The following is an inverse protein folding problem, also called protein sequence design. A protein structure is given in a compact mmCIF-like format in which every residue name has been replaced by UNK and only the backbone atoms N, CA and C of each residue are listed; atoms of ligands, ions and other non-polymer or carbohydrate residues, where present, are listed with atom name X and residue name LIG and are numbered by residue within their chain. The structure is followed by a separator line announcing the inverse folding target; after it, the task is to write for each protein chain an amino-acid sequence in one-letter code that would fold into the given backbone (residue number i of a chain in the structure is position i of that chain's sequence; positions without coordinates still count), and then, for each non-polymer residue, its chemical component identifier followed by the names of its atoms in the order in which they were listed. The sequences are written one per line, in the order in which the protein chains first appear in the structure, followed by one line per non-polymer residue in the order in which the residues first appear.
data_IF_373424240673
#
_entry.id   IF_373424240673
#
_cell.length_a   1.000
_cell.length_b   1.000
_cell.length_c   1.000
_cell.angle_alpha   90.00
_cell.angle_beta   90.00
_cell.angle_gamma   90.00
#
_symmetry.space_group_name_H-M   'P 1'
#
loop_
_entity.id
_entity.type
_entity.pdbx_description
1 polymer ?
#
# COMPACT_ATOMS: atom_id res chain seq x y z
N UNK A 1 -0.84 1.06 7.35
CA UNK A 1 -2.20 1.84 6.61
C UNK A 1 -1.31 3.53 6.10
N UNK A 2 -1.18 3.60 5.27
CA UNK A 2 -0.85 4.86 4.61
C UNK A 2 -1.55 5.61 3.93
N UNK A 3 -1.56 7.09 4.12
CA UNK A 3 -2.26 7.71 3.08
C UNK A 3 -1.26 8.17 1.44
N UNK A 4 -2.30 7.66 0.73
CA UNK A 4 -1.99 7.85 -0.90
C UNK A 4 -2.47 9.04 -1.75
N UNK A 5 -1.86 9.72 -2.18
CA UNK A 5 -2.47 10.47 -3.27
C UNK A 5 -3.01 9.48 -4.63
N UNK A 6 -3.81 10.02 -5.15
CA UNK A 6 -4.65 9.42 -6.43
C UNK A 6 -5.21 10.63 -7.45
N UNK A 7 -4.61 10.11 -8.78
CA UNK A 7 -5.28 11.01 -9.68
C UNK A 7 -6.05 10.34 -10.75
N UNK A 8 -7.23 11.18 -10.84
CA UNK A 8 -8.35 10.47 -11.44
C UNK A 8 -8.83 11.36 -13.02
N UNK A 9 -8.74 10.48 -13.55
CA UNK A 9 -9.11 11.09 -14.94
C UNK A 9 -10.35 10.73 -15.89
N UNK A 10 -11.37 11.55 -15.85
CA UNK A 10 -12.21 11.58 -16.14
C UNK A 10 -13.34 12.26 -15.24
N UNK A 11 -14.62 12.34 -15.93
CA UNK A 11 -16.39 13.35 -15.44
C UNK A 11 -16.67 12.90 -14.34
N UNK A 12 -16.63 11.55 -13.50
CA UNK A 12 -17.24 11.05 -12.48
C UNK A 12 -16.14 10.59 -11.29
N UNK A 13 -15.79 11.90 -10.71
CA UNK A 13 -14.63 11.25 -9.90
C UNK A 13 -14.74 10.69 -8.92
N UNK A 14 -16.20 11.03 -8.59
CA UNK A 14 -16.79 9.73 -6.99
C UNK A 14 -17.19 8.81 -7.54
N UNK A 15 -18.11 8.55 -8.99
CA UNK A 15 -18.01 6.89 -8.59
C UNK A 15 -16.86 5.99 -9.20
N UNK A 16 -15.71 7.15 -9.29
CA UNK A 16 -13.89 5.45 -10.02
C UNK A 16 -13.74 5.76 -8.43
N UNK A 17 -14.06 6.80 -7.38
CA UNK A 17 -13.29 6.38 -5.80
C UNK A 17 -14.45 5.67 -5.24
N UNK A 18 -15.11 5.16 -5.41
CA UNK A 18 -16.60 4.16 -4.89
C UNK A 18 -16.09 2.56 -5.89
N UNK A 19 -15.39 2.79 -7.04
CA UNK A 19 -15.47 1.59 -7.60
C UNK A 19 -14.49 0.86 -6.96
N UNK A 20 -13.07 1.87 -6.85
CA UNK A 20 -11.80 1.31 -5.75
C UNK A 20 -12.04 1.30 -4.68
N UNK A 21 -12.64 1.37 -3.60
CA UNK A 21 -12.68 1.46 -2.42
C UNK A 21 -12.82 -0.35 -1.67
N UNK A 22 -12.44 -0.46 -1.24
CA UNK A 22 -11.99 -1.53 -0.46
C UNK A 22 -13.97 -1.99 0.55
N UNK A 23 -14.16 -3.25 0.07
CA UNK A 23 -15.83 -3.86 0.86
C UNK A 23 -15.69 -3.29 1.75
N UNK A 24 -14.77 -3.52 2.67
CA UNK A 24 -14.89 -3.18 4.00
C UNK A 24 -14.87 -2.25 4.68
N UNK A 25 -14.73 -0.86 4.19
CA UNK A 25 -15.19 0.04 4.23
C UNK A 25 -15.79 1.03 3.55
N UNK A 26 -16.87 0.26 2.33
CA UNK A 26 -17.69 0.78 1.36
C UNK A 26 -19.05 0.47 2.29
N UNK A 27 -20.51 1.54 1.75
CA UNK A 27 -21.74 1.50 2.03
C UNK A 27 -22.23 0.26 0.90
N UNK A 28 -22.57 -0.78 1.83
CA UNK A 28 -23.04 -1.73 0.48
C UNK A 28 -24.70 -1.53 -0.02
N UNK A 29 -25.08 -0.46 0.55
CA UNK A 29 -26.18 0.17 -0.01
C UNK A 29 -26.32 0.83 -0.75
N UNK A 30 -25.08 1.56 -0.91
CA UNK A 30 -25.45 2.92 -2.13
C UNK A 30 -23.85 2.37 -3.02
N UNK A 31 -23.29 1.59 -2.67
CA UNK A 31 -21.59 1.10 -3.68
C UNK A 31 -22.39 0.36 -4.67
N UNK A 32 -22.51 0.54 -6.45
CA UNK A 32 -23.10 0.19 -6.79
C UNK A 32 -22.00 -1.10 -7.52
N UNK A 33 -20.53 -1.05 -6.98
CA UNK A 33 -20.00 -2.28 -7.50
C UNK A 33 -19.54 -3.17 -6.64
N UNK A 34 -20.40 -3.23 -5.44
CA UNK A 34 -20.40 -4.73 -4.75
C UNK A 34 -20.23 -5.90 -5.49
N UNK A 35 -20.52 -6.54 -5.41
CA UNK A 35 -20.58 -8.10 -6.11
C UNK A 35 -20.65 -9.19 -4.93
N UNK A 36 -21.61 -9.89 -4.91
CA UNK A 36 -21.73 -11.00 -4.09
C UNK A 36 -20.52 -12.43 -5.22
N UNK A 37 -19.92 -13.20 -4.35
CA UNK A 37 -19.24 -13.88 -5.01
C UNK A 37 -18.95 -15.10 -3.97
N UNK A 38 -19.40 -16.60 -4.52
CA UNK A 38 -19.62 -17.55 -4.24
C UNK A 38 -18.48 -18.13 -4.08
N UNK A 39 -17.69 -18.33 -2.92
CA UNK A 39 -16.79 -18.88 -2.73
C UNK A 39 -17.03 -20.55 -1.79
N UNK A 40 -18.17 -21.32 -1.88
CA UNK A 40 -18.67 -22.33 -1.27
C UNK A 40 -17.01 -23.24 -1.77
N UNK A 41 -16.51 -23.29 -3.06
CA UNK A 41 -16.03 -24.70 -3.39
C UNK A 41 -14.70 -23.97 -3.01
N UNK A 42 -14.14 -23.02 -3.18
CA UNK A 42 -13.07 -22.26 -3.44
C UNK A 42 -12.51 -22.82 -1.79
N UNK A 43 -13.33 -22.59 -0.47
CA UNK A 43 -13.17 -22.49 0.60
C UNK A 43 -13.20 -24.48 0.96
N UNK A 44 -13.61 -24.46 0.42
CA UNK A 44 -14.17 -26.62 0.13
C UNK A 44 -12.35 -27.35 0.01
N UNK A 45 -11.77 -26.29 -1.17
CA UNK A 45 -10.90 -27.13 -1.69
C UNK A 45 -9.67 -26.61 -0.78
N UNK A 46 -9.41 -25.11 0.09
CA UNK A 46 -8.95 -25.00 0.95
C UNK A 46 -9.06 -25.55 2.35
N UNK A 47 -10.00 -25.65 2.95
CA UNK A 47 -10.46 -26.52 3.75
C UNK A 47 -9.93 -28.23 4.14
N UNK A 48 -9.56 -28.57 2.60
CA UNK A 48 -9.02 -29.56 2.72
C UNK A 48 -7.76 -30.26 2.83
N UNK A 49 -7.58 -28.97 2.47
CA UNK A 49 -5.92 -28.74 2.05
C UNK A 49 -4.92 -28.15 3.78
N UNK A 50 -5.76 -27.76 4.35
CA UNK A 50 -5.84 -26.67 5.25
C UNK A 50 -5.02 -27.93 6.59
N UNK A 51 -3.91 -27.42 7.58
CA UNK A 51 -3.30 -27.85 8.24
C UNK A 51 -3.48 -27.00 9.54
N UNK A 52 -4.19 -27.80 10.74
CA UNK A 52 -3.60 -26.70 12.12
C UNK A 52 -2.09 -27.21 12.57
N UNK A 53 -1.32 -25.87 12.84
CA UNK A 53 -0.23 -27.04 14.03
C UNK A 53 -0.80 -27.14 15.71
N UNK A 54 -0.24 -28.62 15.74
CA UNK A 54 0.00 -28.90 17.46
C UNK A 54 0.84 -28.95 17.88
N UNK A 55 1.00 -29.01 19.10
CA UNK A 55 2.49 -29.79 19.62
C UNK A 55 1.54 -31.09 20.47
N UNK A 56 2.63 -31.75 20.08
CA UNK A 56 2.32 -33.52 20.40
C UNK A 56 3.59 -33.82 21.18
N UNK A 57 2.94 -34.33 22.67
CA UNK A 57 3.52 -34.68 23.56
C UNK A 57 4.10 -36.25 23.56
N UNK A 58 4.95 -36.95 24.39
CA UNK A 58 5.56 -38.08 23.89
C UNK A 58 4.53 -38.95 24.14
N UNK A 59 3.34 -39.29 24.95
CA UNK A 59 2.08 -40.24 24.99
C UNK A 59 0.93 -39.89 23.90
N UNK A 60 1.50 -38.59 22.52
CA UNK A 60 0.58 -38.74 21.85
C UNK A 60 -0.39 -37.70 22.15
N UNK A 61 -0.13 -37.17 23.09
CA UNK A 61 -1.23 -36.16 23.00
C UNK A 61 -1.37 -34.99 22.62
N UNK A 62 -2.19 -33.78 22.16
CA UNK A 62 -2.11 -32.78 21.41
C UNK A 62 -2.66 -31.66 22.37
N UNK A 63 -1.79 -30.29 22.11
CA UNK A 63 -1.64 -29.25 22.82
C UNK A 63 -1.68 -27.74 21.52
N UNK A 64 -2.68 -27.34 22.40
CA UNK A 64 -2.51 -26.11 21.52
C UNK A 64 -1.54 -25.18 21.78
N UNK A 65 -0.53 -24.40 20.41
CA UNK A 65 0.34 -24.12 20.37
C UNK A 65 0.24 -22.53 21.08
N UNK A 66 -1.01 -21.67 21.00
CA UNK A 66 -1.39 -20.88 21.59
C UNK A 66 -1.49 -21.24 23.28
N UNK A 67 -1.46 -21.64 23.75
CA UNK A 67 -1.43 -22.33 25.48
C UNK A 67 -0.23 -21.40 26.02
N UNK A 68 -0.90 -20.66 27.00
CA UNK A 68 -0.08 -19.77 27.26
C UNK A 68 1.30 -20.54 28.38
N UNK A 69 1.36 -22.09 28.34
CA UNK A 69 2.56 -22.51 29.13
C UNK A 69 3.28 -22.82 27.88
N UNK A 70 3.66 -22.67 26.36
CA UNK A 70 4.29 -22.78 25.43
C UNK A 70 4.40 -20.87 25.04
N UNK A 71 4.42 -20.44 25.68
CA UNK A 71 4.92 -18.62 24.97
C UNK A 71 5.96 -18.31 26.48
N UNK A 72 6.82 -18.18 26.24
CA UNK A 72 7.74 -17.24 26.75
C UNK A 72 8.09 -15.54 26.46
N UNK A 73 8.38 -15.29 27.47
CA UNK A 73 8.73 -13.38 26.84
C UNK A 73 10.38 -13.61 26.49
N UNK A 74 10.48 -13.15 25.44
CA UNK A 74 11.69 -12.59 25.12
C UNK A 74 12.54 -10.95 25.33
N UNK A 75 13.55 -10.96 25.30
CA UNK A 75 14.10 -9.68 25.67
C UNK A 75 14.03 -9.25 24.13
N UNK A 76 14.31 -7.75 23.81
CA UNK A 76 14.09 -7.40 22.10
C UNK A 76 15.47 -7.66 21.96
N UNK A 77 16.69 -7.84 22.73
CA UNK A 77 17.77 -8.37 21.95
C UNK A 77 17.63 -9.51 21.51
N UNK A 78 16.77 -10.35 22.09
CA UNK A 78 16.81 -12.20 21.34
C UNK A 78 16.00 -12.52 20.70
N UNK A 79 15.45 -11.56 19.81
CA UNK A 79 14.73 -11.70 18.66
C UNK A 79 15.13 -11.33 17.10
N UNK A 80 16.63 -11.64 17.13
CA UNK A 80 17.03 -11.88 15.82
C UNK A 80 17.00 -14.12 15.58
N UNK A 81 16.83 -14.12 14.55
CA UNK A 81 16.42 -15.08 13.95
C UNK A 81 17.69 -16.01 14.08
N UNK A 82 18.24 -16.77 14.84
CA UNK A 82 19.22 -17.54 14.23
C UNK A 82 19.44 -18.12 12.90
N UNK A 83 20.20 -18.44 12.35
CA UNK A 83 20.49 -19.11 11.34
C UNK A 83 20.02 -20.73 11.23
N UNK A 84 19.25 -21.19 10.69
CA UNK A 84 18.61 -22.26 10.68
C UNK A 84 17.30 -22.47 11.69
N UNK A 85 16.53 -21.57 12.45
CA UNK A 85 15.27 -21.81 13.04
C UNK A 85 14.23 -21.36 12.70
N UNK A 86 14.26 -21.53 11.24
CA UNK A 86 12.82 -21.52 10.71
C UNK A 86 12.22 -22.02 10.75
N UNK A 87 10.68 -22.02 11.29
CA UNK A 87 9.83 -20.94 11.74
C UNK A 87 9.95 -20.42 13.26
N UNK A 88 10.79 -19.51 13.48
CA UNK A 88 10.20 -19.20 15.39
C UNK A 88 8.99 -18.61 14.89
N UNK A 89 7.96 -19.08 15.34
CA UNK A 89 6.95 -17.62 15.59
C UNK A 89 6.87 -17.24 16.62
N UNK A 90 7.12 -15.74 16.39
CA UNK A 90 6.73 -14.60 17.22
C UNK A 90 5.41 -14.01 17.41
N UNK A 91 5.14 -14.09 18.38
CA UNK A 91 4.22 -12.92 18.70
C UNK A 91 4.66 -11.16 19.23
N UNK A 92 5.03 -10.49 18.00
CA UNK A 92 5.76 -9.06 18.30
C UNK A 92 5.11 -8.49 19.32
N UNK A 93 3.63 -8.65 18.78
CA UNK A 93 3.19 -7.26 20.33
C UNK A 93 3.32 -7.75 21.43
N UNK A 94 3.86 -9.04 21.82
CA UNK A 94 3.48 -9.02 23.36
C UNK A 94 5.30 -9.59 23.83
N UNK A 95 6.05 -9.93 22.75
CA UNK A 95 7.50 -10.25 22.92
C UNK A 95 7.66 -11.39 23.10
N UNK A 96 7.29 -12.00 22.84
CA UNK A 96 6.94 -14.10 23.33
C UNK A 96 7.22 -14.51 21.87
N UNK A 97 8.15 -15.50 22.37
CA UNK A 97 8.07 -16.87 21.43
C UNK A 97 7.28 -18.27 21.77
N UNK A 98 7.33 -19.20 20.77
CA UNK A 98 6.83 -20.12 20.66
C UNK A 98 8.09 -21.07 21.66
N UNK A 99 7.85 -21.23 22.24
CA UNK A 99 8.72 -22.49 23.48
C UNK A 99 8.15 -23.88 22.71
N UNK A 100 8.83 -24.75 22.29
CA UNK A 100 8.52 -26.15 22.46
C UNK A 100 9.27 -27.02 23.57
N UNK A 101 8.96 -27.22 24.50
CA UNK A 101 9.59 -28.91 25.44
C UNK A 101 10.41 -30.11 24.76
N UNK A 102 11.19 -30.15 25.08
CA UNK A 102 12.45 -30.75 24.29
C UNK A 102 11.50 -32.60 24.34
N UNK A 103 10.56 -32.17 25.03
CA UNK A 103 9.48 -33.56 25.32
C UNK A 103 8.14 -34.01 24.26
N UNK A 104 8.07 -32.83 23.46
CA UNK A 104 7.05 -31.83 22.62
C UNK A 104 7.86 -32.16 21.40
N UNK A 105 6.71 -32.49 20.00
CA UNK A 105 7.44 -32.44 18.65
C UNK A 105 6.18 -31.65 17.69
N UNK A 106 6.31 -31.09 17.06
CA UNK A 106 5.58 -30.19 16.03
C UNK A 106 5.00 -31.02 15.25
N UNK A 107 3.46 -30.79 15.43
CA UNK A 107 3.03 -31.24 14.44
C UNK A 107 1.85 -30.94 13.42
N UNK A 108 1.56 -31.28 12.25
CA UNK A 108 0.54 -30.58 11.22
C UNK A 108 -0.89 -31.69 11.15
N UNK A 109 -1.84 -31.12 11.18
CA UNK A 109 -3.39 -32.36 11.31
C UNK A 109 -4.04 -31.52 10.59
N UNK A 110 -4.59 -32.20 9.43
CA UNK A 110 -5.85 -31.97 8.85
C UNK A 110 -6.51 -31.03 9.44
N UNK A 111 -7.23 -29.86 8.75
CA UNK A 111 -7.80 -29.02 10.31
C UNK A 111 -9.21 -29.47 9.97
N UNK A 112 -9.72 -30.43 9.13
CA UNK A 112 -10.96 -31.10 9.00
C UNK A 112 -11.16 -31.76 10.08
N UNK A 113 -10.01 -32.39 10.58
CA UNK A 113 -10.06 -33.35 12.01
C UNK A 113 -10.29 -32.97 13.16
N UNK A 114 -10.24 -31.39 13.17
CA UNK A 114 -10.40 -30.90 14.61
C UNK A 114 -11.71 -29.56 14.90
N UNK A 115 -11.71 -29.07 13.39
CA UNK A 115 -12.40 -28.23 13.20
C UNK A 115 -13.33 -28.42 12.39
N UNK A 116 -14.73 -28.30 12.31
CA UNK A 116 -16.20 -28.46 11.31
C UNK A 116 -15.62 -27.08 10.27
N UNK A 117 -16.32 -27.31 9.12
CA UNK A 117 -16.22 -26.58 7.92
C UNK A 117 -16.79 -25.13 7.89
N UNK A 118 -17.94 -25.52 8.71
CA UNK A 118 -18.70 -24.01 9.50
C UNK A 118 -18.08 -23.03 10.04
N UNK A 119 -17.45 -23.64 11.34
CA UNK A 119 -16.92 -22.89 12.10
C UNK A 119 -15.36 -22.19 11.22
N UNK A 120 -14.72 -23.18 10.90
CA UNK A 120 -13.62 -22.76 9.82
C UNK A 120 -13.72 -21.59 8.65
N UNK A 121 -14.81 -21.75 7.82
CA UNK A 121 -15.19 -20.90 7.21
C UNK A 121 -15.63 -19.28 7.56
N UNK A 122 -16.68 -19.33 8.90
CA UNK A 122 -16.58 -18.16 9.47
C UNK A 122 -15.12 -17.71 10.35
N UNK A 123 -14.70 -18.39 10.98
CA UNK A 123 -12.98 -18.19 11.01
C UNK A 123 -12.15 -17.32 9.82
N UNK A 124 -12.03 -18.22 8.95
CA UNK A 124 -10.75 -17.96 7.99
C UNK A 124 -11.50 -16.76 7.17
N UNK A 125 -12.82 -16.60 7.08
CA UNK A 125 -12.93 -15.74 5.97
C UNK A 125 -14.19 -14.58 6.46
N UNK A 126 -14.01 -14.77 7.87
CA UNK A 126 -14.56 -13.89 8.66
C UNK A 126 -16.58 -13.72 8.44
N UNK A 127 -16.78 -14.66 7.72
CA UNK A 127 -18.44 -14.17 7.64
C UNK A 127 -19.44 -14.84 8.21
N UNK A 128 -20.54 -14.83 8.58
CA UNK A 128 -21.54 -15.05 9.24
C UNK A 128 -22.59 -16.02 9.20
N UNK A 129 -23.03 -16.64 10.03
CA UNK A 129 -23.90 -17.42 9.69
C UNK A 129 -25.50 -16.87 9.82
N UNK A 130 -26.27 -17.06 8.20
CA UNK A 130 -27.31 -17.04 7.53
C UNK A 130 -28.27 -18.11 8.02
N UNK A 131 -29.61 -18.00 8.87
CA UNK A 131 -30.23 -19.59 9.15
C UNK A 131 -31.23 -19.33 7.37
N UNK A 132 -31.66 -20.91 7.35
CA UNK A 132 -32.42 -21.37 6.03
C UNK A 132 -33.46 -20.41 5.58
N UNK A 133 -33.77 -19.86 4.59
CA UNK A 133 -34.61 -18.55 4.21
C UNK A 133 -34.76 -17.63 5.13
N UNK A 134 -34.08 -17.31 6.12
CA UNK A 134 -33.31 -15.90 6.34
C UNK A 134 -32.93 -14.56 5.10
N UNK A 135 -33.24 -13.61 4.93
CA UNK A 135 -32.25 -12.56 4.57
C UNK A 135 -31.31 -11.71 5.17
N UNK A 136 -30.21 -11.77 4.14
CA UNK A 136 -28.97 -11.40 4.66
C UNK A 136 -29.20 -9.50 5.39
N UNK A 137 -28.58 -9.93 6.92
CA UNK A 137 -28.65 -8.28 7.31
C UNK A 137 -27.32 -7.35 6.71
N UNK A 138 -27.54 -6.97 5.52
CA UNK A 138 -25.76 -6.25 5.02
C UNK A 138 -25.67 -4.83 5.64
N UNK A 139 -26.69 -4.25 6.24
CA UNK A 139 -25.85 -2.73 6.96
C UNK A 139 -24.91 -3.57 8.56
N UNK A 140 -25.52 -4.83 9.04
CA UNK A 140 -24.94 -5.18 10.23
C UNK A 140 -24.33 -6.86 10.07
N UNK A 141 -24.55 -7.56 10.60
CA UNK A 141 -24.04 -8.81 10.86
C UNK A 141 -23.26 -9.71 9.33
N UNK A 142 -23.81 -9.12 8.38
CA UNK A 142 -23.92 -9.83 7.27
C UNK A 142 -23.18 -8.49 6.13
N UNK A 143 -22.82 -7.60 6.40
CA UNK A 143 -21.85 -6.74 5.82
C UNK A 143 -20.75 -7.38 4.88
N UNK A 144 -19.77 -8.65 5.47
CA UNK A 144 -18.54 -8.95 4.67
C UNK A 144 -18.82 -9.96 4.10
N UNK A 145 -20.15 -10.22 3.91
CA UNK A 145 -20.76 -11.81 3.73
C UNK A 145 -21.55 -12.76 4.26
N UNK A 146 -21.70 -13.81 4.02
CA UNK A 146 -22.34 -15.02 4.81
C UNK A 146 -22.23 -16.37 4.36
N UNK A 147 -22.70 -17.53 5.73
CA UNK A 147 -22.77 -18.87 5.25
C UNK A 147 -24.39 -19.09 5.21
N UNK A 148 -24.56 -19.73 4.25
CA UNK A 148 -26.02 -20.54 4.69
C UNK A 148 -25.86 -21.75 4.86
N UNK A 149 -26.59 -22.26 6.04
CA UNK A 149 -26.71 -23.84 6.55
C UNK A 149 -28.22 -24.27 6.34
N UNK A 150 -28.10 -25.62 5.99
CA UNK A 150 -29.60 -26.29 6.19
C UNK A 150 -29.74 -26.66 7.32
N UNK A 151 -30.95 -27.52 7.01
CA UNK A 151 -31.33 -27.92 8.73
C UNK A 151 -30.68 -29.48 9.36
N UNK A 152 -29.82 -29.74 8.61
CA UNK A 152 -28.48 -30.99 9.02
C UNK A 152 -27.47 -29.71 9.70
N UNK A 153 -26.95 -28.76 9.63
CA UNK A 153 -26.23 -28.14 9.91
C UNK A 153 -24.69 -27.60 8.50
N UNK A 154 -25.29 -28.56 7.38
CA UNK A 154 -24.37 -28.26 6.01
C UNK A 154 -24.07 -27.25 5.42
N UNK A 155 -22.95 -26.36 5.80
CA UNK A 155 -22.76 -25.34 4.46
C UNK A 155 -22.99 -24.87 3.10
N UNK A 156 -24.46 -25.10 2.83
CA UNK A 156 -24.86 -24.66 1.41
C UNK A 156 -24.81 -23.72 0.33
N UNK A 157 -24.39 -22.48 1.18
CA UNK A 157 -24.25 -21.55 0.19
C UNK A 157 -23.26 -20.58 1.26
N UNK A 158 -21.87 -20.15 0.73
CA UNK A 158 -20.94 -19.39 1.14
C UNK A 158 -20.43 -17.89 0.31
N UNK A 159 -21.54 -16.55 0.57
CA UNK A 159 -21.07 -15.68 -0.52
C UNK A 159 -19.97 -14.65 0.76
N UNK A 160 -19.46 -14.30 0.01
CA UNK A 160 -18.04 -12.89 -0.04
C UNK A 160 -18.93 -12.03 -0.80
N UNK A 161 -19.07 -10.89 0.25
CA UNK A 161 -19.22 -9.31 -0.28
C UNK A 161 -18.04 -8.79 -0.69
N UNK A 162 -17.82 -8.61 -2.10
CA UNK A 162 -16.09 -7.31 -2.44
C UNK A 162 -16.55 -6.83 -3.28
N UNK A 163 -15.73 -5.54 -3.37
CA UNK A 163 -15.62 -5.33 -5.25
C UNK A 163 -14.66 -5.50 -5.41
N UNK A 164 -14.51 -6.30 -6.29
CA UNK A 164 -13.24 -7.34 -7.41
C UNK A 164 -12.17 -5.89 -7.46
N UNK A 165 -12.52 -4.73 -7.59
CA UNK A 165 -11.53 -3.49 -8.04
C UNK A 165 -10.92 -2.89 -6.42
N UNK A 166 -11.44 -2.82 -5.39
CA UNK A 166 -11.40 -2.51 -4.22
C UNK A 166 -9.64 -2.46 -3.96
N UNK A 167 -8.73 -1.24 -4.02
CA UNK A 167 -7.76 -0.65 -3.93
C UNK A 167 -7.25 -0.26 -2.22
N UNK A 168 -8.56 0.85 -2.23
CA UNK A 168 -8.07 2.10 -1.14
C UNK A 168 -9.10 1.62 -0.29
N UNK A 169 -8.91 1.99 1.14
CA UNK A 169 -10.06 2.10 2.54
C UNK A 169 -11.06 2.98 2.21
N UNK A 170 -10.72 4.37 1.73
CA UNK A 170 -12.22 5.80 1.79
C UNK A 170 -11.02 6.70 1.22
N UNK A 171 -12.27 7.36 0.62
CA UNK A 171 -11.67 8.65 -0.05
C UNK A 171 -11.69 10.29 0.85
N UNK A 172 -10.54 10.42 1.57
CA UNK A 172 -11.01 11.69 2.09
C UNK A 172 -11.59 13.33 1.91
N UNK A 173 -10.73 13.20 0.28
CA UNK A 173 -11.01 14.18 -0.14
C UNK A 173 -10.17 15.00 -1.27
N UNK A 174 -10.30 15.52 -1.75
CA UNK A 174 -8.91 16.43 -2.77
C UNK A 174 -7.84 16.82 -2.28
N UNK A 175 -6.70 16.72 -2.65
CA UNK A 175 -5.51 17.63 -2.53
C UNK A 175 -5.67 19.12 -3.67
N UNK A 176 -5.27 19.95 -2.81
CA UNK A 176 -5.06 21.16 -3.73
C UNK A 176 -4.20 21.43 -4.63
N UNK A 177 -3.95 20.11 -5.92
CA UNK A 177 -2.52 20.60 -5.55
C UNK A 177 -2.10 21.19 -7.48
N UNK A 178 -3.08 21.48 -7.93
CA UNK A 178 -3.32 21.87 -9.49
C UNK A 178 -3.45 23.22 -9.61
N UNK A 179 -2.55 24.02 -9.87
CA UNK A 179 -2.27 25.72 -10.19
C UNK A 179 -3.29 25.87 -11.28
N UNK A 180 -3.88 26.74 -11.58
CA UNK A 180 -4.94 27.10 -12.10
C UNK A 180 -4.02 28.01 -12.72
N UNK A 181 -4.93 28.54 -13.91
CA UNK A 181 -4.22 29.85 -14.86
C UNK A 181 -5.21 31.04 -14.64
N UNK A 182 -4.80 32.06 -14.61
CA UNK A 182 -5.89 32.92 -14.09
C UNK A 182 -6.47 33.51 -14.68
N UNK A 183 -7.58 33.47 -13.91
CA UNK A 183 -9.45 33.93 -14.52
C UNK A 183 -9.80 32.12 -15.07
N UNK A 184 -9.67 31.28 -14.62
CA UNK A 184 -10.14 30.05 -14.64
C UNK A 184 -10.79 29.16 -13.08
N UNK A 185 -11.54 28.04 -13.17
CA UNK A 185 -11.47 27.98 -11.95
C UNK A 185 -11.76 26.48 -11.86
N UNK A 186 -11.69 25.86 -10.42
CA UNK A 186 -11.37 24.59 -10.11
C UNK A 186 -12.58 23.96 -9.21
N UNK A 187 -12.58 22.86 -8.40
CA UNK A 187 -13.03 22.51 -7.11
C UNK A 187 -12.77 22.18 -6.25
N UNK A 188 -12.97 22.05 -5.14
CA UNK A 188 -12.31 21.41 -3.75
C UNK A 188 -13.24 20.14 -3.77
N UNK A 189 -12.98 19.00 -3.72
CA UNK A 189 -14.48 17.91 -2.97
C UNK A 189 -14.22 17.29 -1.97
N UNK A 190 -15.24 17.52 -0.58
CA UNK A 190 -15.44 17.26 0.55
C UNK A 190 -14.54 18.35 1.60
N UNK A 191 -13.79 18.92 0.59
CA UNK A 191 -13.38 20.78 1.84
C UNK A 191 -14.60 20.82 1.64
N UNK A 192 -15.41 21.88 3.17
CA UNK A 192 -16.15 22.78 3.06
C UNK A 192 -15.55 24.67 2.82
N UNK A 193 -14.28 24.19 2.37
CA UNK A 193 -12.99 25.37 1.58
C UNK A 193 -13.00 25.84 0.38
N UNK A 194 -12.95 26.80 0.47
CA UNK A 194 -12.88 27.67 -1.18
C UNK A 194 -11.53 27.49 -1.63
N UNK A 195 -11.36 26.89 -2.93
CA UNK A 195 -9.93 26.92 -3.54
C UNK A 195 -8.94 27.85 -2.80
N UNK A 196 -7.76 26.98 -2.04
CA UNK A 196 -6.68 28.19 -1.92
C UNK A 196 -5.94 28.87 -2.98
N UNK A 197 -5.72 30.22 -2.59
CA UNK A 197 -4.52 30.51 -3.56
C UNK A 197 -4.56 30.16 -5.37
N UNK A 198 -5.66 30.03 -5.89
CA UNK A 198 -5.51 29.54 -7.05
C UNK A 198 -5.08 28.16 -7.25
N UNK A 199 -5.26 27.19 -6.45
CA UNK A 199 -5.01 25.88 -6.15
C UNK A 199 -6.31 25.26 -6.07
N UNK A 200 -6.36 23.94 -6.93
CA UNK A 200 -7.63 23.18 -6.81
C UNK A 200 -7.28 21.67 -6.78
N UNK A 201 -7.94 20.57 -6.20
CA UNK A 201 -7.59 19.61 -6.23
C UNK A 201 -8.67 18.98 -7.77
N UNK A 202 -9.67 19.72 -8.38
CA UNK A 202 -10.25 18.66 -9.42
C UNK A 202 -10.62 20.11 -10.55
N UNK A 203 -9.73 20.15 -11.42
CA UNK A 203 -9.80 21.10 -12.80
C UNK A 203 -9.86 20.04 -13.99
N UNK A 204 -10.41 21.17 -14.77
CA UNK A 204 -10.27 20.76 -16.49
C UNK A 204 -9.01 20.84 -16.84
N UNK A 205 -8.43 20.03 -17.91
CA UNK A 205 -6.54 19.64 -18.10
C UNK A 205 -6.18 21.48 -18.51
N UNK A 206 -7.15 22.41 -19.48
CA UNK A 206 -6.87 23.65 -20.08
C UNK A 206 -6.56 24.69 -18.69
N UNK A 207 -7.03 24.49 -17.49
CA UNK A 207 -7.29 25.75 -16.45
C UNK A 207 -6.48 25.58 -16.12
N UNK A 208 -5.70 23.89 -15.99
CA UNK A 208 -4.41 24.09 -15.23
C UNK A 208 -3.03 24.25 -15.82
N UNK A 209 -2.56 25.52 -15.14
CA UNK A 209 -0.87 25.92 -15.52
C UNK A 209 0.28 24.88 -15.23
N UNK A 210 0.15 23.99 -16.18
CA UNK A 210 1.28 22.98 -15.95
C UNK A 210 2.77 23.64 -16.48
N UNK A 211 3.08 24.51 -17.33
CA UNK A 211 3.76 25.33 -17.41
C UNK A 211 4.58 25.97 -16.30
N UNK A 212 3.92 26.87 -15.79
CA UNK A 212 3.79 27.71 -14.33
C UNK A 212 4.76 26.03 -13.26
N UNK A 213 3.72 25.00 -13.08
CA UNK A 213 4.27 24.30 -12.15
C UNK A 213 5.37 23.80 -12.16
N UNK A 214 5.90 23.44 -13.70
CA UNK A 214 7.42 22.83 -14.05
C UNK A 214 8.22 23.52 -13.86
N UNK A 215 7.95 25.22 -14.62
CA UNK A 215 8.87 26.15 -13.67
C UNK A 215 9.18 26.18 -12.44
N UNK A 216 8.40 26.16 -11.72
CA UNK A 216 8.71 26.47 -10.33
C UNK A 216 9.59 24.81 -9.59
N UNK A 217 9.16 24.05 -10.39
CA UNK A 217 9.77 22.50 -9.71
C UNK A 217 11.00 22.83 -10.39
N UNK A 218 11.31 22.66 -11.51
CA UNK A 218 12.53 23.23 -11.97
C UNK A 218 13.66 24.52 -11.60
N UNK A 219 13.13 25.44 -11.25
CA UNK A 219 13.74 26.51 -10.17
C UNK A 219 13.92 25.80 -8.68
N UNK A 220 13.50 24.81 -7.94
CA UNK A 220 13.86 24.26 -7.19
C UNK A 220 14.65 23.64 -7.05
N UNK A 221 14.83 22.74 -8.34
CA UNK A 221 15.61 21.76 -8.43
C UNK A 221 16.78 22.84 -9.10
N UNK A 222 16.97 23.39 -9.41
CA UNK A 222 17.83 23.80 -10.08
C UNK A 222 18.55 24.44 -8.91
N UNK A 223 18.46 25.18 -7.58
CA UNK A 223 18.62 25.43 -6.20
C UNK A 223 19.41 24.52 -5.76
N UNK A 224 18.52 23.10 -5.71
CA UNK A 224 19.06 22.33 -4.93
C UNK A 224 19.93 21.54 -5.13
N UNK A 225 20.45 21.46 -6.91
CA UNK A 225 21.49 21.12 -7.35
C UNK A 225 22.74 21.86 -7.25
N UNK A 226 22.64 23.36 -7.05
CA UNK A 226 23.37 23.96 -7.23
C UNK A 226 23.79 24.23 -5.62
N UNK A 227 23.19 23.87 -4.64
CA UNK A 227 23.52 23.80 -3.28
C UNK A 227 24.14 22.46 -3.11
N UNK A 228 23.73 21.40 -3.58
CA UNK A 228 24.50 19.75 -3.45
C UNK A 228 25.86 19.83 -4.31
N UNK A 229 26.04 20.44 -5.39
CA UNK A 229 27.21 20.85 -6.28
C UNK A 229 28.56 21.69 -5.54
N UNK A 230 27.50 22.86 -5.18
CA UNK A 230 28.68 23.84 -3.99
C UNK A 230 29.30 22.78 -2.85
N UNK A 231 28.49 21.89 -2.21
CA UNK A 231 29.22 21.44 -1.05
C UNK A 231 29.80 20.38 -1.56
N UNK A 232 29.40 19.36 -2.53
CA UNK A 232 30.52 18.21 -2.89
C UNK A 232 32.10 18.74 -3.55
N UNK A 233 31.42 19.86 -4.17
CA UNK A 233 32.92 20.50 -4.77
C UNK A 233 33.40 19.56 -5.77
N UNK A 234 34.74 19.36 -5.93
CA UNK A 234 35.00 18.61 -6.90
C UNK A 234 35.16 16.59 -6.45
N UNK A 235 34.01 16.93 -5.54
CA UNK A 235 34.44 15.12 -4.76
C UNK A 235 33.44 14.23 -5.41
N UNK A 236 33.92 13.10 -6.01
CA UNK A 236 33.19 11.93 -6.58
C UNK A 236 32.32 10.70 -5.35
N UNK A 237 31.19 10.37 -5.78
CA UNK A 237 31.30 9.06 -4.79
C UNK A 237 30.58 7.74 -5.45
N UNK A 238 30.83 6.59 -4.91
CA UNK A 238 29.75 5.60 -5.46
C UNK A 238 29.08 5.46 -5.07
N UNK A 239 27.78 5.40 -6.01
CA UNK A 239 26.33 5.16 -6.32
C UNK A 239 25.76 3.95 -5.20
N UNK A 240 24.92 4.72 -4.68
CA UNK A 240 24.34 3.26 -3.70
C UNK A 240 24.02 2.14 -4.08
N UNK A 241 23.18 2.11 -5.30
CA UNK A 241 23.22 1.36 -6.05
C UNK A 241 24.37 0.07 -6.58
N UNK A 242 25.09 0.70 -6.90
CA UNK A 242 26.13 -0.38 -6.53
C UNK A 242 27.08 -0.90 -5.39
N UNK A 243 26.81 -0.12 -4.33
CA UNK A 243 27.11 -0.78 -2.76
C UNK A 243 26.61 -2.06 -2.72
N UNK A 244 25.13 -1.36 -2.87
CA UNK A 244 24.14 -2.47 -2.30
C UNK A 244 24.43 -4.04 -3.46
N UNK A 245 24.89 -3.91 -4.84
CA UNK A 245 25.09 -4.82 -5.97
C UNK A 245 26.74 -5.69 -5.41
N UNK A 246 27.20 -4.70 -4.45
CA UNK A 246 28.91 -5.16 -3.90
C UNK A 246 28.57 -5.91 -2.82
N UNK A 247 27.66 -5.34 -1.98
CA UNK A 247 27.77 -5.89 -0.92
C UNK A 247 26.37 -7.16 -0.34
N UNK A 248 25.71 -7.64 -1.86
CA UNK A 248 24.73 -8.75 -2.35
C UNK A 248 23.42 -8.35 -0.80
N UNK A 249 23.21 -6.85 -1.02
CA UNK A 249 21.85 -6.50 -0.01
C UNK A 249 20.87 -5.45 -0.79
N UNK A 250 19.93 -5.31 -0.77
CA UNK A 250 18.63 -4.95 -1.23
C UNK A 250 18.61 -3.48 -1.24
N UNK A 251 18.08 -2.55 -1.63
CA UNK A 251 18.12 -1.31 -1.73
C UNK A 251 17.51 -0.58 -0.73
N UNK A 252 18.09 0.47 0.11
CA UNK A 252 16.94 0.82 0.99
C UNK A 252 17.14 0.17 2.71
N UNK A 253 18.36 -0.55 2.21
CA UNK A 253 19.01 -1.59 3.50
C UNK A 253 19.28 -0.70 4.02
N UNK A 254 19.25 0.81 5.25
CA UNK A 254 20.20 1.28 5.87
C UNK A 254 20.88 0.96 7.27
N UNK A 255 20.77 -0.41 7.41
CA UNK A 255 21.37 -1.07 8.94
C UNK A 255 22.81 -1.64 7.62
N UNK A 256 22.39 -2.39 6.51
CA UNK A 256 23.34 -2.51 5.79
C UNK A 256 25.00 -2.69 5.54
N UNK A 257 25.89 -3.29 5.45
CA UNK A 257 27.44 -2.36 5.60
C UNK A 257 27.57 -1.52 4.36
N UNK A 258 26.72 -1.69 2.97
CA UNK A 258 26.71 -0.81 1.62
C UNK A 258 26.14 0.97 2.17
N UNK A 259 25.22 0.46 3.66
CA UNK A 259 24.76 2.32 3.80
C UNK A 259 25.64 2.75 4.65
N UNK A 260 26.43 1.96 5.63
CA UNK A 260 27.53 2.28 5.98
C UNK A 260 28.92 3.14 5.45
N UNK A 261 29.18 2.32 4.43
CA UNK A 261 30.30 2.71 2.98
C UNK A 261 29.59 4.11 2.44
N UNK A 262 28.05 3.99 1.76
CA UNK A 262 27.51 4.64 1.23
C UNK A 262 27.75 6.34 1.56
N UNK A 263 27.02 6.17 3.39
CA UNK A 263 26.80 7.29 4.36
C UNK A 263 28.79 7.98 4.74
N UNK A 264 29.88 6.85 4.44
CA UNK A 264 31.12 7.34 4.51
C UNK A 264 31.91 8.23 3.86
N UNK A 265 31.03 8.27 2.57
CA UNK A 265 31.78 8.59 1.55
C UNK A 265 31.85 10.27 1.43
N UNK A 266 33.06 11.47 1.23
CA UNK A 266 32.81 12.59 1.47
C UNK A 266 31.95 13.31 1.05
N UNK A 267 32.55 13.00 -0.40
CA UNK A 267 30.93 13.64 -1.05
C UNK A 267 29.61 14.10 -0.38
N UNK A 268 29.08 12.34 0.28
CA UNK A 268 27.55 12.54 1.04
C UNK A 268 28.08 12.99 2.27
N UNK A 269 28.54 12.51 2.80
CA UNK A 269 28.89 13.68 4.35
C UNK A 269 28.65 15.09 3.74
N UNK A 270 29.51 15.60 2.77
CA UNK A 270 29.69 17.37 2.41
C UNK A 270 27.81 17.71 2.34
N UNK A 271 27.15 16.76 1.57
CA UNK A 271 25.87 17.41 1.05
C UNK A 271 24.95 16.78 2.48
N UNK A 272 25.18 16.08 2.56
CA UNK A 272 23.92 16.00 4.68
C UNK A 272 24.45 16.92 5.58
N UNK A 273 25.77 17.21 5.11
CA UNK A 273 25.94 19.01 5.91
C UNK A 273 25.64 19.90 5.68
N UNK A 274 25.20 19.98 4.14
CA UNK A 274 24.68 21.35 3.81
C UNK A 274 23.15 21.16 3.80
N UNK A 275 22.74 20.09 4.36
CA UNK A 275 21.04 20.42 4.77
C UNK A 275 21.09 20.02 3.63
N UNK A 276 21.58 19.35 2.56
CA UNK A 276 21.30 18.87 0.89
C UNK A 276 19.92 17.27 0.80
N UNK A 277 19.21 16.99 2.17
CA UNK A 277 18.75 15.99 2.70
C UNK A 277 17.75 15.65 1.61
N UNK A 278 17.33 14.69 1.14
CA UNK A 278 17.01 14.62 0.03
C UNK A 278 15.53 13.80 0.44
N UNK A 279 15.17 13.78 1.98
CA UNK A 279 13.96 12.74 2.33
C UNK A 279 13.10 13.87 2.50
N UNK A 280 13.09 14.78 2.49
CA UNK A 280 12.19 15.91 2.19
C UNK A 280 11.60 15.85 1.09
N UNK A 281 12.00 15.86 -0.31
CA UNK A 281 11.41 16.25 -1.29
C UNK A 281 11.86 14.86 -2.03
N UNK A 282 12.09 13.34 -1.73
CA UNK A 282 12.00 12.77 -2.68
C UNK A 282 13.17 12.02 -3.58
N UNK A 283 14.02 12.81 -3.59
CA UNK A 283 14.94 12.43 -4.31
C UNK A 283 16.41 11.49 -3.58
N UNK A 284 17.12 10.97 -4.41
CA UNK A 284 18.04 9.86 -3.67
C UNK A 284 19.16 10.97 -4.46
N UNK A 285 20.31 11.18 -2.97
CA UNK A 285 21.70 11.81 -3.73
C UNK A 285 22.67 11.55 -4.28
N UNK A 286 22.12 10.54 -5.06
CA UNK A 286 22.95 10.07 -5.78
C UNK A 286 22.05 10.50 -7.37
N UNK A 287 21.23 11.34 -7.29
CA UNK A 287 20.42 11.98 -8.77
C UNK A 287 21.04 13.24 -8.66
N UNK A 288 22.50 13.80 -7.30
CA UNK A 288 23.19 14.93 -7.81
C UNK A 288 24.40 14.36 -8.64
N UNK A 289 24.08 13.30 -9.23
CA UNK A 289 25.40 13.24 -9.79
C UNK A 289 25.33 13.11 -11.19
N UNK A 290 24.09 13.46 -12.11
CA UNK A 290 23.56 13.48 -13.07
C UNK A 290 23.96 15.24 -13.28
N UNK A 291 24.49 15.77 -14.79
CA UNK A 291 24.53 17.12 -14.91
C UNK A 291 23.18 17.89 -14.58
N UNK A 292 23.61 19.12 -14.40
CA UNK A 292 22.34 20.04 -13.95
C UNK A 292 20.77 20.24 -14.70
N UNK A 293 20.94 20.19 -15.98
CA UNK A 293 20.12 20.30 -16.46
C UNK A 293 19.23 18.82 -16.48
N UNK A 294 19.98 17.78 -16.89
CA UNK A 294 19.08 16.63 -16.49
C UNK A 294 18.36 16.04 -15.16
N UNK A 295 19.15 16.82 -14.62
CA UNK A 295 18.58 16.56 -13.09
C UNK A 295 17.25 17.83 -13.03
N UNK A 296 17.54 18.56 -13.33
CA UNK A 296 16.38 19.99 -13.87
C UNK A 296 14.95 19.48 -14.52
N UNK A 297 15.74 18.65 -15.66
CA UNK A 297 14.49 18.08 -16.06
C UNK A 297 13.58 17.13 -15.86
N UNK A 298 14.42 16.31 -15.11
CA UNK A 298 14.02 14.97 -14.38
C UNK A 298 12.64 15.28 -13.29
N UNK A 299 13.06 17.03 -12.56
CA UNK A 299 12.30 17.21 -11.54
C UNK A 299 11.09 17.90 -12.15
N UNK A 300 10.99 18.88 -13.14
CA UNK A 300 10.40 19.61 -13.69
C UNK A 300 9.06 18.02 -15.07
N UNK A 301 9.53 16.76 -15.27
CA UNK A 301 8.70 15.83 -15.58
C UNK A 301 8.04 15.49 -14.42
N UNK A 302 9.18 15.16 -12.95
CA UNK A 302 8.33 14.44 -12.10
C UNK A 302 6.80 15.31 -11.82
N UNK A 303 6.82 16.80 -11.61
CA UNK A 303 5.75 17.96 -10.66
C UNK A 303 4.37 16.78 -10.62
N UNK A 304 3.98 16.40 -11.48
CA UNK A 304 2.83 16.05 -11.71
C UNK A 304 2.57 14.64 -10.65
N UNK A 305 3.42 13.82 -11.24
CA UNK A 305 2.74 12.24 -10.57
C UNK A 305 3.74 12.08 -9.97
N UNK A 306 4.93 12.67 -9.09
CA UNK A 306 5.68 12.43 -8.00
C UNK A 306 4.91 12.29 -6.76
N UNK A 307 3.39 12.43 -6.94
CA UNK A 307 2.89 12.37 -5.00
C UNK A 307 1.56 11.46 -5.68
N UNK A 308 1.53 10.46 -7.16
CA UNK A 308 0.50 10.42 -7.12
C UNK A 308 0.84 8.21 -6.53
N UNK A 309 0.40 7.58 -5.87
CA UNK A 309 0.61 6.09 -5.61
C UNK A 309 -0.12 5.84 -6.60
N UNK A 310 -1.52 5.75 -6.99
CA UNK A 310 -2.36 5.82 -8.28
C UNK A 310 -2.92 6.10 -9.46
N UNK A 311 -3.47 5.87 -9.92
CA UNK A 311 -3.67 6.98 -11.51
C UNK A 311 -4.60 5.59 -12.24
N UNK A 312 -6.08 5.88 -11.86
CA UNK A 312 -7.08 5.77 -12.54
C UNK A 312 -7.57 6.87 -13.78
N UNK A 313 -8.32 6.11 -15.09
CA UNK A 313 -7.78 6.56 -16.36
C UNK A 313 -10.02 6.11 -16.52
N UNK A 314 -10.53 6.92 -16.72
CA UNK A 314 -11.83 6.18 -17.55
C UNK A 314 -12.37 4.78 -16.61
N UNK A 315 -12.35 5.13 -15.47
CA UNK A 315 -12.63 3.97 -14.48
C UNK A 315 -11.91 2.41 -14.39
N UNK A 316 -10.86 2.45 -14.81
CA UNK A 316 -9.06 1.83 -15.00
C UNK A 316 -8.04 2.36 -14.28
N UNK A 317 -7.87 1.57 -13.57
CA UNK A 317 -6.19 1.72 -12.81
C UNK A 317 -5.20 1.34 -13.95
N UNK A 318 -4.75 2.77 -14.15
CA UNK A 318 -3.61 2.43 -14.92
C UNK A 318 -2.26 2.49 -14.42
N UNK A 319 -1.65 3.22 -13.15
CA UNK A 319 -0.28 3.24 -12.24
C UNK A 319 -1.20 2.76 -11.30
N UNK A 320 -0.20 2.15 -10.15
CA UNK A 320 -0.59 1.85 -8.69
C UNK A 320 0.96 0.88 -8.23
N UNK A 321 0.60 0.09 -7.28
CA UNK A 321 1.81 -0.14 -6.60
C UNK A 321 2.17 -1.30 -7.20
N UNK A 322 1.70 -2.24 -8.03
CA UNK A 322 2.13 -3.33 -9.07
C UNK A 322 2.20 -2.77 -10.77
N UNK A 323 1.85 -1.50 -10.62
CA UNK A 323 1.59 -1.36 -12.21
C UNK A 323 2.71 0.17 -12.04
N UNK A 324 3.79 -0.20 -12.35
CA UNK A 324 4.59 1.45 -12.33
C UNK A 324 5.65 1.85 -13.79
N UNK A 325 4.54 2.24 -14.78
CA UNK A 325 5.32 2.71 -16.27
C UNK A 325 6.49 3.60 -15.55
N UNK A 326 6.79 3.89 -16.89
CA UNK A 326 7.90 5.05 -16.23
C UNK A 326 7.10 6.22 -16.23
N UNK A 327 7.79 6.90 -15.89
CA UNK A 327 7.52 8.61 -15.45
C UNK A 327 6.83 9.40 -17.06
N UNK A 328 7.65 9.28 -18.40
CA UNK A 328 7.69 9.30 -19.59
C UNK A 328 6.56 8.97 -19.89
N UNK A 329 6.09 7.89 -19.98
CA UNK A 329 4.37 7.13 -20.28
C UNK A 329 3.55 8.27 -19.61
N UNK A 330 3.78 8.39 -18.45
CA UNK A 330 2.71 8.61 -17.21
C UNK A 330 2.32 10.52 -18.03
N UNK A 331 3.45 10.69 -18.45
CA UNK A 331 3.42 12.62 -18.45
C UNK A 331 2.97 12.68 -20.28
N UNK A 332 3.16 11.60 -21.26
CA UNK A 332 2.68 11.25 -22.52
C UNK A 332 1.08 10.89 -22.10
N UNK A 333 0.23 10.16 -21.60
CA UNK A 333 -0.77 9.95 -21.37
C UNK A 333 -1.36 11.57 -20.76
N UNK A 334 -0.69 12.15 -19.77
CA UNK A 334 -1.24 13.74 -19.53
C UNK A 334 -1.44 14.66 -20.66
N UNK A 335 -0.38 14.50 -21.85
CA UNK A 335 -0.27 15.59 -22.75
C UNK A 335 -1.18 15.16 -24.15
N UNK A 336 -1.90 13.63 -23.94
CA UNK A 336 -2.50 13.58 -24.88
C UNK A 336 -3.89 13.58 -24.43
N UNK A 337 -4.20 13.85 -23.33
CA UNK A 337 -5.09 14.07 -22.84
C UNK A 337 -5.83 15.44 -23.95
N UNK A 338 -7.53 15.38 -23.82
CA UNK A 338 -8.38 16.78 -24.61
C UNK A 338 -8.15 17.68 -22.99
N UNK A 339 -8.17 18.60 -24.14
CA UNK A 339 -8.10 20.26 -22.83
C UNK A 339 -9.56 20.45 -22.01
N UNK A 340 -10.42 19.70 -22.31
CA UNK A 340 -11.68 19.52 -21.92
C UNK A 340 -11.91 18.32 -20.45
N UNK A 341 -10.75 17.45 -20.68
CA UNK A 341 -10.77 16.53 -19.55
C UNK A 341 -10.60 16.74 -18.37
N UNK A 342 -11.51 16.52 -17.49
CA UNK A 342 -11.63 17.12 -15.95
C UNK A 342 -10.26 15.97 -15.28
N UNK A 343 -9.45 16.47 -14.29
CA UNK A 343 -8.48 16.04 -13.47
C UNK A 343 -8.86 16.45 -12.16
N UNK A 344 -8.63 15.32 -11.28
CA UNK A 344 -8.55 15.33 -10.27
C UNK A 344 -8.06 14.56 -9.22
N UNK A 345 -7.29 15.32 -8.32
CA UNK A 345 -6.04 15.38 -7.37
C UNK A 345 -6.61 14.75 -6.20
N UNK A 346 -6.67 13.39 -5.35
CA UNK A 346 -7.12 13.42 -4.06
C UNK A 346 -6.01 12.36 -3.24
N UNK A 347 -7.03 12.43 -2.03
CA UNK A 347 -5.86 11.50 -1.23
C UNK A 347 -7.05 10.57 -0.77
N UNK A 348 -6.30 9.33 -0.40
CA UNK A 348 -7.29 7.94 0.17
C UNK A 348 -6.15 7.54 1.28
N UNK A 349 -7.03 6.73 1.69
CA UNK A 349 -6.76 5.88 3.00
C UNK A 349 -6.33 4.45 2.38
N UNK A 350 -5.30 3.53 2.56
CA UNK A 350 -4.93 2.25 2.09
C UNK A 350 -4.00 1.12 2.85
#
# INVERSE_FOLDING_TARGET
MGHYCVLVIGEDPLDMFDKFQRAEYADPTKNKYFAAVDILDKARARYDRDTTRFLQDKDGGLHDPWDAQFWQAVSNDDLEPTPGDYPVVTNLTENKRLYVPTDFQQVYIPTRERVNFQDWICKYYGLTVLANGQEPDLLKSHREGWIRVNAAGDVIEAIQWTIPQGVWDYFEGTIDLFKLKPGTTGLSIRREEQVVDDYAGCARKSAIDFEWMRDQEGQKAAQLWDKAAAARGSLTWVRYDELCKKYNVRLFDYESPAWEEYRAQPAIDAMYASECSPCNEGACLDSFGLPRNEYIDLHREKVIFWHFGYVVKDGELIYGDDICPSLQALNQILEDLPDHTLLTAASVHA
#
